data_IF_139741247738
#
_entry.id   IF_139741247738
#
_cell.length_a   1.000
_cell.length_b   1.000
_cell.length_c   1.000
_cell.angle_alpha   90.00
_cell.angle_beta   90.00
_cell.angle_gamma   90.00
#
_symmetry.space_group_name_H-M   'P 1'
#
loop_
_entity.id
_entity.type
_entity.pdbx_description
1 polymer ?
#
# COMPACT_ATOMS: atom_id res chain seq x y z
N UNK A 1 -20.46 -16.89 -25.24
CA UNK A 1 -19.80 -16.78 -23.85
C UNK A 1 -20.04 -14.93 -23.40
N UNK A 2 -21.18 -14.81 -22.69
CA UNK A 2 -21.28 -13.47 -22.67
C UNK A 2 -20.51 -12.93 -21.82
N UNK A 3 -19.58 -12.00 -22.28
CA UNK A 3 -18.77 -10.93 -21.47
C UNK A 3 -19.54 -10.31 -20.21
N UNK A 4 -19.73 -10.83 -18.76
CA UNK A 4 -19.76 -10.20 -17.95
C UNK A 4 -19.32 -8.95 -17.76
N UNK A 5 -20.12 -8.16 -17.84
CA UNK A 5 -20.24 -6.37 -17.95
C UNK A 5 -19.40 -5.84 -16.66
N UNK A 6 -18.77 -5.56 -16.49
CA UNK A 6 -17.57 -5.11 -15.50
C UNK A 6 -18.43 -3.84 -14.83
N UNK A 7 -18.89 -4.55 -13.67
CA UNK A 7 -19.58 -3.13 -13.09
C UNK A 7 -18.41 -2.17 -12.42
N UNK A 8 -18.88 -1.00 -12.63
CA UNK A 8 -17.93 0.30 -12.29
C UNK A 8 -18.50 0.62 -10.61
N UNK A 9 -17.45 1.03 -9.80
CA UNK A 9 -17.98 1.33 -8.80
C UNK A 9 -18.27 3.18 -8.72
N UNK A 10 -18.79 3.67 -8.01
CA UNK A 10 -18.93 4.73 -7.60
C UNK A 10 -19.14 5.20 -6.18
N UNK A 11 -18.07 5.69 -5.48
CA UNK A 11 -17.96 6.81 -4.14
C UNK A 11 -18.66 8.05 -5.07
N UNK A 12 -19.62 8.78 -4.29
CA UNK A 12 -20.11 9.99 -4.71
C UNK A 12 -20.41 10.98 -3.28
N UNK A 13 -20.92 12.26 -4.06
CA UNK A 13 -20.58 13.34 -2.34
C UNK A 13 -19.37 13.10 -1.76
N UNK A 14 -18.58 13.04 -2.41
CA UNK A 14 -17.20 12.78 -1.22
C UNK A 14 -16.42 14.34 -1.25
N UNK A 15 -15.67 14.62 -0.63
CA UNK A 15 -14.66 16.17 -1.15
C UNK A 15 -13.45 14.79 -1.46
N UNK A 16 -12.81 15.32 -2.18
CA UNK A 16 -11.85 14.50 -3.20
C UNK A 16 -10.54 14.95 -3.49
N UNK A 17 -9.68 14.79 -3.07
CA UNK A 17 -8.44 15.15 -3.44
C UNK A 17 -7.28 14.49 -4.43
N UNK A 18 -6.81 15.17 -5.34
CA UNK A 18 -6.10 14.70 -6.53
C UNK A 18 -4.82 15.56 -6.12
N UNK A 19 -3.72 14.89 -6.89
CA UNK A 19 -2.70 15.07 -6.97
C UNK A 19 -2.81 16.37 -7.57
N UNK A 20 -3.62 17.38 -8.33
CA UNK A 20 -3.92 18.33 -8.71
C UNK A 20 -4.41 19.57 -8.09
N UNK A 21 -5.29 19.21 -6.81
CA UNK A 21 -6.17 19.99 -6.16
C UNK A 21 -7.20 19.59 -5.53
N UNK A 22 -8.14 20.00 -5.26
CA UNK A 22 -9.50 19.75 -4.12
C UNK A 22 -10.67 19.68 -4.71
N UNK A 23 -11.83 18.93 -4.70
CA UNK A 23 -13.26 18.67 -5.63
C UNK A 23 -13.63 18.99 -4.38
N UNK A 24 -14.60 19.96 -3.66
CA UNK A 24 -15.51 19.79 -2.68
C UNK A 24 -16.75 18.97 -2.49
N UNK A 25 -16.93 18.67 -3.69
CA UNK A 25 -18.01 17.84 -3.98
C UNK A 25 -18.49 16.90 -5.37
N UNK A 26 -17.42 16.00 -5.01
CA UNK A 26 -17.12 15.03 -6.49
C UNK A 26 -17.71 13.64 -6.16
N UNK A 27 -17.50 12.87 -7.08
CA UNK A 27 -17.09 11.82 -7.64
C UNK A 27 -16.01 10.99 -8.29
N UNK A 28 -15.72 9.68 -7.93
CA UNK A 28 -14.68 8.75 -8.50
C UNK A 28 -15.50 7.76 -8.76
N UNK A 29 -15.70 7.12 -10.27
CA UNK A 29 -15.73 5.94 -10.84
C UNK A 29 -14.52 4.84 -10.98
N UNK A 30 -14.73 3.58 -10.61
CA UNK A 30 -13.59 2.97 -10.88
C UNK A 30 -13.29 1.46 -11.07
N UNK A 31 -13.08 0.98 -11.27
CA UNK A 31 -13.06 -0.54 -11.14
C UNK A 31 -11.89 -1.25 -10.69
N UNK A 32 -10.98 -1.78 -11.70
CA UNK A 32 -9.11 -2.37 -11.20
C UNK A 32 -8.46 -0.74 -11.66
N UNK A 33 -8.79 0.27 -11.99
CA UNK A 33 -8.09 1.93 -12.64
C UNK A 33 -9.60 2.68 -12.06
N UNK A 34 -9.18 3.98 -11.65
CA UNK A 34 -10.11 4.77 -11.74
C UNK A 34 -10.26 5.47 -13.01
N UNK A 35 -11.28 5.22 -13.45
CA UNK A 35 -11.97 5.80 -14.70
C UNK A 35 -12.37 7.25 -14.80
N UNK A 36 -12.90 7.70 -13.66
CA UNK A 36 -13.79 9.52 -13.84
C UNK A 36 -13.19 9.62 -12.13
N UNK A 37 -12.92 11.02 -12.19
CA UNK A 37 -13.09 12.05 -10.87
C UNK A 37 -13.04 13.30 -11.47
N UNK A 38 -14.37 13.97 -10.94
CA UNK A 38 -15.26 15.08 -11.17
C UNK A 38 -16.24 15.63 -10.14
N UNK A 39 -16.66 16.54 -10.29
CA UNK A 39 -17.63 17.48 -9.69
C UNK A 39 -18.67 17.06 -9.41
N UNK A 40 -19.34 16.58 -8.64
CA UNK A 40 -20.52 16.07 -8.74
C UNK A 40 -22.30 16.55 -9.93
N UNK A 41 -21.89 17.94 -10.43
CA UNK A 41 -22.75 18.51 -11.06
C UNK A 41 -22.73 17.98 -12.58
N UNK A 42 -20.97 17.16 -12.82
CA UNK A 42 -20.86 16.14 -13.85
C UNK A 42 -21.16 15.09 -14.06
N UNK A 43 -21.95 14.66 -12.90
CA UNK A 43 -22.24 13.11 -12.75
C UNK A 43 -23.10 12.46 -13.35
N UNK A 44 -22.97 11.82 -14.14
CA UNK A 44 -24.11 11.14 -15.17
C UNK A 44 -24.45 9.78 -14.70
N UNK A 45 -25.51 9.13 -14.21
CA UNK A 45 -25.18 7.55 -14.07
C UNK A 45 -25.24 6.68 -14.80
N UNK A 46 -24.86 5.37 -15.11
CA UNK A 46 -24.71 5.02 -16.00
C UNK A 46 -24.97 3.08 -15.37
N UNK A 47 -26.26 2.49 -16.55
CA UNK A 47 -26.48 1.19 -16.09
C UNK A 47 -25.70 0.17 -15.24
N UNK A 48 -24.56 0.25 -15.51
CA UNK A 48 -23.40 -0.55 -14.25
C UNK A 48 -22.67 0.25 -13.53
N UNK A 49 -22.70 1.30 -12.94
CA UNK A 49 -22.69 1.88 -11.77
C UNK A 49 -23.22 0.81 -10.20
N UNK A 50 -22.58 0.71 -9.64
CA UNK A 50 -22.33 0.36 -8.26
C UNK A 50 -22.19 1.42 -7.33
N UNK A 51 -23.15 2.09 -6.84
CA UNK A 51 -22.69 2.86 -5.67
C UNK A 51 -22.18 2.18 -4.57
N UNK A 52 -21.23 2.73 -4.21
CA UNK A 52 -20.46 2.44 -3.04
C UNK A 52 -21.10 3.14 -1.53
N UNK A 53 -22.04 2.78 -0.63
CA UNK A 53 -22.06 3.64 0.46
C UNK A 53 -21.70 3.76 1.42
N UNK A 54 -21.03 4.74 2.02
CA UNK A 54 -20.36 4.83 2.90
C UNK A 54 -20.16 6.54 3.46
N UNK A 55 -19.99 6.49 4.92
CA UNK A 55 -19.92 7.83 5.78
C UNK A 55 -18.36 8.39 5.61
N UNK A 56 -17.21 7.73 4.73
CA UNK A 56 -16.23 8.38 4.47
C UNK A 56 -16.66 9.65 4.06
N UNK A 57 -16.46 10.94 4.50
CA UNK A 57 -16.22 12.04 3.87
C UNK A 57 -15.31 12.04 2.62
N UNK A 58 -14.25 11.88 2.69
CA UNK A 58 -12.88 12.05 1.89
C UNK A 58 -12.56 11.30 1.27
N UNK A 59 -12.01 11.35 -0.16
CA UNK A 59 -11.46 10.04 -1.09
C UNK A 59 -9.54 11.07 -0.71
N UNK A 60 -9.29 10.25 -0.60
CA UNK A 60 -7.77 10.55 -1.20
C UNK A 60 -6.74 9.83 -1.58
N UNK A 61 -5.87 9.80 -2.24
CA UNK A 61 -4.73 9.21 -2.88
C UNK A 61 -4.28 8.10 -1.70
N UNK A 62 -4.09 6.83 -1.93
CA UNK A 62 -3.26 6.02 -0.92
C UNK A 62 -2.12 5.92 -0.69
N UNK A 63 -1.53 6.18 0.58
CA UNK A 63 -0.31 6.55 1.28
C UNK A 63 0.66 5.38 0.84
N UNK A 64 1.98 6.52 0.39
CA UNK A 64 2.83 5.57 0.30
C UNK A 64 4.13 5.48 1.41
N UNK A 65 4.46 3.88 1.59
CA UNK A 65 5.51 3.68 2.59
C UNK A 65 6.82 3.18 2.15
N UNK A 66 7.59 3.95 2.01
CA UNK A 66 8.95 3.40 1.47
C UNK A 66 10.33 3.35 2.44
N UNK A 67 9.80 3.36 3.89
CA UNK A 67 11.02 3.13 5.19
C UNK A 67 10.04 2.50 6.03
N UNK A 68 9.71 1.05 6.20
CA UNK A 68 9.15 0.84 7.55
C UNK A 68 9.31 -0.35 7.88
N UNK A 69 10.29 -1.17 9.01
CA UNK A 69 10.07 -2.21 9.55
C UNK A 69 9.36 -3.28 9.74
N UNK A 70 8.18 -2.77 10.06
CA UNK A 70 6.99 -3.67 10.57
C UNK A 70 5.97 -3.00 11.15
N UNK A 71 4.87 -3.70 11.63
CA UNK A 71 3.91 -3.52 12.41
C UNK A 71 3.07 -4.11 12.98
N UNK A 72 2.11 -4.06 13.76
CA UNK A 72 1.10 -5.06 13.97
C UNK A 72 1.58 -5.83 14.68
N UNK A 73 2.84 -6.26 15.51
CA UNK A 73 3.57 -6.88 16.10
C UNK A 73 4.37 -7.70 15.71
N UNK A 74 4.48 -7.40 14.01
CA UNK A 74 5.26 -8.33 13.09
C UNK A 74 6.75 -7.73 12.67
N UNK A 75 7.25 -7.76 12.37
CA UNK A 75 9.51 -7.32 11.19
C UNK A 75 9.08 -7.89 10.42
N UNK A 76 9.44 -7.02 9.04
CA UNK A 76 10.08 -7.38 7.85
C UNK A 76 11.64 -8.69 7.81
N UNK A 77 12.54 -8.86 9.21
CA UNK A 77 13.52 -9.61 9.40
C UNK A 77 12.73 -11.15 9.57
N UNK A 78 11.79 -11.11 10.76
CA UNK A 78 11.65 -12.03 11.09
C UNK A 78 10.50 -12.54 10.69
N UNK A 79 9.23 -12.26 10.34
CA UNK A 79 8.05 -12.41 9.67
C UNK A 79 7.95 -13.74 8.93
N UNK A 80 7.16 -14.83 8.61
CA UNK A 80 6.76 -15.33 7.28
C UNK A 80 5.99 -14.73 6.45
N UNK A 81 6.30 -15.14 5.18
CA UNK A 81 5.53 -14.88 4.20
C UNK A 81 3.84 -14.55 4.64
N UNK A 82 3.14 -15.43 5.03
CA UNK A 82 1.81 -15.05 5.41
C UNK A 82 1.57 -13.80 6.55
N UNK A 83 2.74 -14.12 7.56
CA UNK A 83 2.23 -13.10 8.30
C UNK A 83 2.67 -11.46 8.02
N UNK A 84 3.85 -11.22 7.04
CA UNK A 84 4.18 -9.98 6.00
C UNK A 84 2.70 -9.70 5.45
N UNK A 85 1.92 -10.40 4.34
CA UNK A 85 1.03 -10.45 3.70
C UNK A 85 0.26 -10.32 4.94
N UNK A 86 -0.20 -10.75 6.13
CA UNK A 86 -1.10 -10.07 6.83
C UNK A 86 -1.25 -8.83 7.42
N UNK A 87 0.12 -8.59 7.79
CA UNK A 87 0.74 -7.54 8.50
C UNK A 87 0.43 -5.96 7.28
N UNK A 88 0.42 -6.53 6.19
CA UNK A 88 0.54 -5.01 5.37
C UNK A 88 -1.19 -4.93 4.90
N UNK A 89 -1.53 -5.63 4.48
CA UNK A 89 -3.12 -5.61 4.89
C UNK A 89 -3.96 -5.00 6.40
N UNK A 90 -3.44 -5.24 7.20
CA UNK A 90 -3.76 -4.19 7.81
C UNK A 90 -3.51 -3.04 8.15
N UNK A 91 -1.89 -2.54 7.50
CA UNK A 91 -1.92 -1.16 7.16
C UNK A 91 -2.71 -0.60 6.46
N UNK A 92 -2.84 -1.24 5.09
CA UNK A 92 -3.76 -1.23 4.10
C UNK A 92 -5.11 -0.42 4.55
N UNK A 93 -5.74 -1.46 5.15
CA UNK A 93 -7.04 -1.07 5.33
C UNK A 93 -7.31 -0.14 6.71
N UNK A 94 -6.06 -0.05 7.94
CA UNK A 94 -6.53 0.64 8.69
C UNK A 94 -5.61 1.97 8.64
N UNK A 95 -4.36 2.17 7.73
CA UNK A 95 -3.53 3.41 7.56
C UNK A 95 -3.11 3.89 6.38
N UNK A 96 -4.41 3.04 5.15
CA UNK A 96 -4.45 3.69 4.30
C UNK A 96 -3.18 4.07 3.34
N UNK A 97 -1.96 2.63 3.40
CA UNK A 97 -1.48 2.37 3.17
C UNK A 97 -1.16 1.45 1.79
N UNK A 98 -1.21 2.22 0.50
CA UNK A 98 -1.46 1.03 -0.48
C UNK A 98 -0.23 1.13 -1.29
N UNK A 99 0.64 1.42 -1.21
CA UNK A 99 2.14 1.13 -1.40
C UNK A 99 3.07 0.63 -0.59
N UNK A 100 3.81 -0.54 -0.36
CA UNK A 100 4.79 -0.49 0.91
C UNK A 100 5.72 -1.17 0.04
N UNK A 101 6.83 -0.42 0.95
CA UNK A 101 8.46 -1.04 0.95
C UNK A 101 9.05 -2.01 2.15
N UNK A 102 8.61 -3.03 2.33
CA UNK A 102 9.48 -3.87 3.40
C UNK A 102 10.67 -3.82 3.85
N UNK A 103 11.45 -2.80 4.78
CA UNK A 103 12.64 -2.77 4.96
C UNK A 103 13.47 -3.45 5.80
N UNK A 104 14.58 -4.02 5.36
CA UNK A 104 15.33 -5.03 6.69
C UNK A 104 16.20 -4.11 7.30
N UNK A 105 16.76 -5.25 8.04
CA UNK A 105 18.18 -4.73 9.13
C UNK A 105 19.16 -4.92 8.67
N UNK A 106 20.39 -4.26 9.06
CA UNK A 106 21.79 -4.63 9.33
C UNK A 106 21.98 -6.29 9.94
N UNK A 107 21.96 -6.99 9.51
CA UNK A 107 22.18 -8.25 10.12
C UNK A 107 23.18 -9.47 9.16
N UNK A 108 23.19 -10.68 9.06
CA UNK A 108 23.94 -11.16 8.74
C UNK A 108 23.60 -11.90 7.65
N UNK A 109 24.06 -12.10 6.44
CA UNK A 109 23.52 -12.68 4.73
C UNK A 109 22.79 -13.40 4.67
N UNK A 110 22.83 -14.46 5.55
CA UNK A 110 21.93 -15.40 5.63
C UNK A 110 20.38 -15.01 6.37
N UNK A 111 20.64 -14.55 7.74
CA UNK A 111 19.49 -13.44 7.71
C UNK A 111 18.47 -12.15 6.73
N UNK A 112 19.45 -11.78 6.20
CA UNK A 112 19.32 -10.73 5.42
C UNK A 112 18.18 -11.36 4.00
N UNK A 113 18.92 -12.43 3.22
CA UNK A 113 18.58 -13.26 2.45
C UNK A 113 17.36 -13.72 2.61
N UNK A 114 17.13 -14.31 4.06
CA UNK A 114 15.46 -15.32 4.24
C UNK A 114 14.64 -14.17 4.16
N UNK A 115 14.84 -12.76 5.15
CA UNK A 115 13.82 -11.92 4.91
C UNK A 115 13.31 -11.49 3.46
N UNK A 116 14.32 -11.22 2.69
CA UNK A 116 14.29 -11.03 1.58
C UNK A 116 13.59 -12.15 0.30
N UNK A 117 13.78 -13.56 1.31
CA UNK A 117 12.50 -14.39 0.30
C UNK A 117 11.21 -14.49 0.95
N UNK A 118 10.98 -14.32 2.38
CA UNK A 118 9.82 -14.05 2.80
C UNK A 118 9.09 -13.15 2.06
N UNK A 119 9.58 -11.72 1.53
CA UNK A 119 9.08 -10.80 1.81
C UNK A 119 8.87 -10.67 -0.31
N UNK A 120 9.32 -10.97 -0.78
CA UNK A 120 8.99 -11.70 -2.19
C UNK A 120 7.73 -12.71 -2.42
N UNK A 121 7.66 -13.57 -1.52
CA UNK A 121 7.02 -14.78 -1.77
C UNK A 121 5.63 -14.08 -0.91
N UNK A 122 5.33 -13.18 0.07
CA UNK A 122 4.14 -12.04 0.49
C UNK A 122 4.40 -11.02 -0.93
N UNK A 123 4.94 -10.94 -1.40
CA UNK A 123 4.59 -9.93 -2.90
C UNK A 123 3.71 -10.60 -3.65
N UNK A 124 3.85 -11.73 -4.13
CA UNK A 124 3.43 -12.64 -4.96
C UNK A 124 1.70 -12.60 -4.92
N UNK A 125 1.73 -12.63 -3.24
CA UNK A 125 -0.18 -12.84 -3.00
C UNK A 125 -0.72 -11.38 -2.70
N UNK A 126 0.07 -10.42 -2.36
CA UNK A 126 -0.40 -8.68 -2.22
C UNK A 126 0.53 -7.56 -2.74
N UNK A 127 -0.35 -7.21 -4.16
CA UNK A 127 -0.30 -6.05 -4.51
C UNK A 127 0.55 -4.52 -3.89
N UNK A 128 0.11 -4.42 -2.71
CA UNK A 128 0.68 -3.64 -2.30
C UNK A 128 1.76 -3.15 -1.56
N UNK A 129 2.28 -4.58 -1.58
CA UNK A 129 4.04 -5.00 -1.39
C UNK A 129 4.65 -4.64 -2.80
N UNK A 130 5.07 -3.53 -2.89
CA UNK A 130 5.98 -2.69 -4.41
C UNK A 130 7.71 -3.51 -4.56
N UNK A 131 8.08 -3.54 -3.25
CA UNK A 131 9.71 -3.89 -3.48
C UNK A 131 9.94 -4.08 -2.10
N UNK A 132 11.41 -4.07 -2.02
CA UNK A 132 12.46 -3.95 -0.17
C UNK A 132 13.37 -2.77 -0.53
N UNK A 133 13.29 -2.13 1.08
CA UNK A 133 14.20 -1.29 1.27
C UNK A 133 15.17 -2.14 1.78
N UNK A 134 16.77 -1.77 1.30
CA UNK A 134 17.36 -2.72 2.03
C UNK A 134 18.57 -2.04 2.97
N UNK A 135 18.12 -2.17 3.88
CA UNK A 135 18.99 -0.54 5.19
C UNK A 135 20.56 -2.01 5.54
N UNK A 136 21.35 -1.76 5.46
CA UNK A 136 22.88 -1.76 5.39
C UNK A 136 22.56 -3.60 4.52
N UNK A 137 23.68 -3.84 4.70
CA UNK A 137 25.41 -4.14 5.74
C UNK A 137 25.81 -3.22 5.52
N UNK A 138 25.57 -2.34 4.51
CA UNK A 138 26.76 -1.48 4.30
C UNK A 138 26.43 0.41 4.36
N UNK A 139 26.65 0.26 5.86
CA UNK A 139 26.58 1.52 6.49
C UNK A 139 27.57 2.14 7.34
N UNK A 140 27.51 3.17 7.27
CA UNK A 140 28.40 3.41 7.99
C UNK A 140 28.80 3.67 9.26
N UNK A 141 29.45 2.95 10.04
CA UNK A 141 29.95 2.73 11.17
C UNK A 141 29.72 3.89 12.53
N UNK A 142 29.60 5.43 12.20
CA UNK A 142 29.70 6.77 12.88
C UNK A 142 28.30 7.22 12.65
N UNK A 143 27.46 6.43 11.82
CA UNK A 143 26.03 7.24 11.20
C UNK A 143 25.17 5.78 11.62
N UNK A 144 25.14 4.79 12.01
CA UNK A 144 24.81 3.31 12.14
C UNK A 144 23.37 3.54 12.86
N UNK A 145 22.89 4.93 13.37
CA UNK A 145 21.76 4.59 14.35
C UNK A 145 22.05 3.87 14.96
N UNK A 146 20.53 2.64 15.54
CA UNK A 146 20.21 1.37 16.20
C UNK A 146 20.88 0.30 15.73
N UNK A 147 21.95 0.47 14.40
CA UNK A 147 22.44 -0.64 13.82
C UNK A 147 23.46 -1.71 14.57
N UNK A 148 23.31 -2.85 14.79
CA UNK A 148 24.12 -3.30 15.32
C UNK A 148 25.84 -3.25 14.37
N UNK A 149 26.62 -2.53 14.93
CA UNK A 149 28.07 -2.51 14.51
C UNK A 149 28.39 -3.78 13.92
N UNK A 150 28.50 -4.75 14.85
CA UNK A 150 28.92 -6.33 14.39
C UNK A 150 28.58 -7.10 12.71
N UNK A 151 27.45 -6.67 13.01
CA UNK A 151 27.01 -6.81 10.92
C UNK A 151 27.44 -6.09 10.09
N UNK A 152 27.29 -4.91 10.15
CA UNK A 152 28.04 -3.54 9.66
C UNK A 152 29.59 -3.75 8.64
N UNK A 153 29.48 -3.84 7.18
CA UNK A 153 30.76 -4.60 5.98
C UNK A 153 30.77 -3.20 5.62
#
# INVERSE_FOLDING_TARGET
>A
MEERKKLMKVLKNKIIYTGNGKIDNGYVRFNQRISEVDEMRNFVPQEDDEIIETDATYVIPGFVDVHSHGGYGKDSMDASADEIDWMVRQMAAKEGITTYFCTTMTQTYENIEKAMQNIHDAAQKNPVIKGIHVEGPFISTVFKGAQDPSYIK
#
